data_IF_575753052418
#
_entry.id   IF_575753052418
#
_cell.length_a   1.000
_cell.length_b   1.000
_cell.length_c   1.000
_cell.angle_alpha   90.00
_cell.angle_beta   90.00
_cell.angle_gamma   90.00
#
_symmetry.space_group_name_H-M   'P 1'
#
loop_
_entity.id
_entity.type
_entity.pdbx_description
1 polymer ?
#
# COMPACT_ATOMS: atom_id res chain seq x y z
N UNK A 1 6.97 1.17 -8.98
CA UNK A 1 6.11 0.31 -7.92
C UNK A 1 6.77 1.08 -6.75
N UNK A 2 6.22 1.91 -6.13
CA UNK A 2 7.09 2.70 -5.51
C UNK A 2 6.95 2.48 -3.69
N UNK A 3 8.26 1.62 -2.59
CA UNK A 3 7.75 1.14 -1.73
C UNK A 3 6.78 2.30 -1.23
N UNK A 4 5.59 2.09 -0.25
CA UNK A 4 4.93 2.65 1.03
C UNK A 4 5.17 2.37 2.54
N UNK A 5 5.40 2.78 3.33
CA UNK A 5 5.51 2.58 4.12
C UNK A 5 3.75 2.91 5.02
N UNK A 6 3.41 1.91 5.72
CA UNK A 6 2.02 1.81 6.12
C UNK A 6 2.09 2.26 7.65
N UNK A 7 1.05 2.39 8.29
CA UNK A 7 1.20 2.84 9.65
C UNK A 7 1.53 2.60 10.82
N UNK A 8 1.80 1.02 10.31
CA UNK A 8 1.73 0.21 10.68
C UNK A 8 3.54 -0.43 10.88
N UNK A 9 4.24 0.32 9.94
CA UNK A 9 5.60 -0.06 9.15
C UNK A 9 5.70 -0.76 8.62
N UNK A 10 4.95 -1.51 8.05
CA UNK A 10 4.76 -2.61 7.05
C UNK A 10 4.93 -1.50 5.34
N UNK A 11 6.11 -2.20 5.15
CA UNK A 11 6.50 -1.65 3.40
C UNK A 11 5.63 -2.63 2.91
N UNK A 12 4.95 -1.52 1.88
CA UNK A 12 4.31 -2.50 0.34
C UNK A 12 4.71 -2.07 -0.39
N UNK A 13 4.51 -2.78 -1.82
CA UNK A 13 4.64 -1.90 -3.28
C UNK A 13 3.72 -1.61 -3.31
N UNK A 14 3.48 -0.50 -3.83
CA UNK A 14 2.08 0.28 -4.60
C UNK A 14 3.09 1.00 -5.56
N UNK A 15 1.39 1.15 -6.45
CA UNK A 15 1.29 1.28 -8.28
C UNK A 15 2.10 3.26 -7.66
N UNK A 16 2.55 3.34 -8.78
CA UNK A 16 3.26 4.57 -8.72
C UNK A 16 2.38 5.61 -9.08
N UNK A 17 1.13 5.68 -9.17
CA UNK A 17 0.17 6.69 -9.08
C UNK A 17 -0.41 7.02 -7.34
N UNK A 18 -0.42 6.06 -6.48
CA UNK A 18 -0.84 6.37 -5.32
C UNK A 18 -0.06 7.52 -4.79
N UNK A 19 -1.14 8.36 -3.88
CA UNK A 19 -0.10 9.19 -3.45
C UNK A 19 -0.45 9.33 -1.56
N UNK A 20 -0.20 10.09 -0.94
CA UNK A 20 -0.29 10.25 0.43
C UNK A 20 -1.44 10.76 1.09
N UNK A 21 -1.77 9.57 1.86
CA UNK A 21 -3.23 10.26 1.89
C UNK A 21 -4.45 9.54 1.26
N UNK A 22 -3.92 8.59 0.61
CA UNK A 22 -4.95 7.87 -0.41
C UNK A 22 -5.30 6.26 0.37
N UNK A 23 -6.53 6.00 0.79
CA UNK A 23 -6.55 5.20 1.35
C UNK A 23 -6.38 3.54 0.50
N UNK A 24 -5.46 2.75 0.99
CA UNK A 24 -5.07 1.58 0.19
C UNK A 24 -5.94 0.39 0.36
N UNK A 25 -6.57 -0.82 0.27
CA UNK A 25 -6.69 -1.93 0.88
C UNK A 25 -5.96 -2.81 0.45
N UNK A 26 -5.09 -3.05 1.30
CA UNK A 26 -3.74 -3.92 1.06
C UNK A 26 -4.02 -5.57 2.06
N UNK A 27 -3.48 -6.57 1.33
CA UNK A 27 -3.24 -8.09 2.09
C UNK A 27 -2.27 -7.79 3.33
N UNK A 28 -2.90 -7.74 4.40
CA UNK A 28 -1.91 -7.84 5.38
C UNK A 28 -1.26 -9.23 5.29
N UNK A 29 -1.62 -10.67 5.09
CA UNK A 29 -1.22 -12.18 5.16
C UNK A 29 0.17 -12.02 4.04
N UNK A 30 -0.45 -11.49 2.68
CA UNK A 30 0.47 -11.14 1.55
C UNK A 30 1.15 -10.19 1.42
N UNK A 31 1.33 -8.89 1.88
CA UNK A 31 1.81 -7.60 1.69
C UNK A 31 1.82 -7.28 0.59
N UNK A 32 0.44 -7.78 -0.54
CA UNK A 32 -0.07 -7.48 -1.45
C UNK A 32 -0.86 -6.50 -1.47
N UNK A 33 -0.50 -5.16 -2.67
CA UNK A 33 -1.67 -4.40 -2.67
C UNK A 33 -3.11 -4.75 -3.69
N UNK A 34 -4.24 -4.83 -2.66
CA UNK A 34 -5.49 -5.72 -3.02
C UNK A 34 -6.18 -4.50 -4.47
N UNK A 35 -6.58 -3.52 -3.44
CA UNK A 35 -7.62 -2.60 -4.44
C UNK A 35 -7.17 -0.97 -3.98
N UNK A 36 -7.65 -0.30 -4.59
CA UNK A 36 -8.34 1.01 -4.08
C UNK A 36 -9.44 1.23 -3.94
N UNK A 37 -9.72 1.74 -2.42
CA UNK A 37 -11.27 1.54 -1.80
C UNK A 37 -11.95 2.91 -2.62
#
# INVERSE_FOLDING_TARGET
>A
GKPATMETGLVVTVPDFINEGDELIINTDTGEYKSRA
#
